data_IF_732430915538
#
_entry.id   IF_732430915538
#
_cell.length_a   1.000
_cell.length_b   1.000
_cell.length_c   1.000
_cell.angle_alpha   90.00
_cell.angle_beta   90.00
_cell.angle_gamma   90.00
#
_symmetry.space_group_name_H-M   'P 1'
#
loop_
_entity.id
_entity.type
_entity.pdbx_description
1 polymer ?
#
# COMPACT_ATOMS: atom_id res chain seq x y z
N UNK A 1 0.12 21.70 -10.49
CA UNK A 1 0.38 20.34 -10.54
C UNK A 1 1.46 19.52 -9.90
N UNK A 2 2.17 19.96 -9.16
CA UNK A 2 3.32 19.87 -7.72
C UNK A 2 2.22 19.21 -6.83
N UNK A 3 1.72 19.97 -6.19
CA UNK A 3 0.85 20.32 -5.18
C UNK A 3 0.13 18.90 -5.18
N UNK A 4 -0.67 18.95 -6.49
CA UNK A 4 -1.72 17.51 -6.74
C UNK A 4 -0.99 16.30 -6.71
N UNK A 5 0.01 16.17 -7.24
CA UNK A 5 0.86 14.86 -7.31
C UNK A 5 1.26 14.40 -5.67
N UNK A 6 2.05 15.73 -4.88
CA UNK A 6 2.46 15.24 -3.83
C UNK A 6 1.14 15.03 -2.60
N UNK A 7 0.17 15.59 -3.17
CA UNK A 7 -1.54 15.34 -2.41
C UNK A 7 -2.00 13.39 -2.67
N UNK A 8 -1.73 13.35 -4.01
CA UNK A 8 -2.06 11.94 -4.34
C UNK A 8 -1.04 10.58 -3.17
N UNK A 9 0.57 11.11 -3.46
CA UNK A 9 1.44 10.67 -2.62
C UNK A 9 0.77 10.46 -1.17
N UNK A 10 0.35 11.30 -0.50
CA UNK A 10 0.04 11.49 0.48
C UNK A 10 -1.47 10.26 0.90
N UNK A 11 -2.41 11.09 0.18
CA UNK A 11 -3.49 9.90 -0.20
C UNK A 11 -3.52 8.31 -0.67
N UNK A 12 -2.20 7.70 -1.10
CA UNK A 12 -1.84 6.36 -1.53
C UNK A 12 -0.80 6.04 0.25
N UNK A 13 -0.10 6.88 0.80
CA UNK A 13 0.04 6.26 1.67
C UNK A 13 -0.67 6.47 3.20
N UNK A 14 -1.82 7.27 2.94
CA UNK A 14 -3.00 6.27 3.85
C UNK A 14 -4.04 5.49 3.54
N UNK A 15 -3.53 5.40 1.98
CA UNK A 15 -4.52 4.15 1.71
C UNK A 15 -3.64 2.61 2.56
N UNK A 16 -2.43 2.68 2.09
CA UNK A 16 -1.48 1.73 2.41
C UNK A 16 -1.71 1.99 4.23
N UNK A 17 -2.22 2.51 5.07
CA UNK A 17 -2.10 2.82 6.50
C UNK A 17 -3.25 2.55 6.93
N UNK A 18 -4.44 2.23 6.06
CA UNK A 18 -5.40 2.06 6.71
C UNK A 18 -5.80 0.10 6.50
N UNK A 19 -5.03 -0.29 4.93
CA UNK A 19 -5.23 -1.53 5.39
C UNK A 19 -4.11 -2.20 5.98
N UNK A 20 -3.13 -1.19 6.05
CA UNK A 20 -2.02 -2.21 7.33
C UNK A 20 -2.94 -2.55 8.72
N UNK A 21 -3.65 -1.23 8.92
CA UNK A 21 -4.48 -1.51 9.77
C UNK A 21 -5.62 -2.63 9.71
N UNK A 22 -6.52 -3.00 8.92
CA UNK A 22 -6.90 -3.91 8.62
C UNK A 22 -6.54 -5.38 8.62
N UNK A 23 -5.42 -5.61 8.13
CA UNK A 23 -4.45 -6.52 7.92
C UNK A 23 -4.47 -6.99 9.76
N UNK A 24 -3.82 -6.02 10.26
CA UNK A 24 -3.43 -6.34 11.28
C UNK A 24 -4.41 -6.71 12.55
N UNK A 25 -5.90 -5.77 12.73
CA UNK A 25 -7.24 -6.28 12.89
C UNK A 25 -7.43 -8.01 12.40
N UNK A 26 -7.03 -8.50 11.33
CA UNK A 26 -7.86 -9.67 10.96
C UNK A 26 -6.82 -11.12 11.36
N UNK A 27 -5.44 -10.43 11.67
CA UNK A 27 -4.40 -11.32 12.02
C UNK A 27 -4.70 -11.69 14.28
N UNK A 28 -5.28 -10.55 14.92
CA UNK A 28 -5.47 -10.55 15.93
C UNK A 28 -6.79 -11.70 15.82
N UNK A 29 -7.76 -11.81 15.26
CA UNK A 29 -9.05 -12.24 15.09
C UNK A 29 -9.07 -12.77 13.91
N UNK A 30 -8.97 -14.59 14.99
CA UNK A 30 -8.98 -16.04 14.02
C UNK A 30 -10.01 -16.31 13.51
N UNK A 31 -10.94 -15.48 13.09
CA UNK A 31 -12.13 -15.89 12.23
C UNK A 31 -12.28 -14.68 11.27
N UNK A 32 -11.06 -13.94 11.15
CA UNK A 32 -12.09 -12.52 10.23
C UNK A 32 -11.23 -12.74 8.43
N UNK A 33 -9.83 -13.89 8.54
CA UNK A 33 -9.39 -14.17 7.32
C UNK A 33 -10.51 -15.26 6.74
N UNK A 34 -11.73 -14.50 6.22
CA UNK A 34 -12.91 -15.45 5.40
C UNK A 34 -12.09 -15.66 3.89
N UNK A 35 -12.08 -16.60 3.65
CA UNK A 35 -11.73 -16.83 2.16
C UNK A 35 -12.15 -15.64 0.81
N UNK A 36 -12.95 -14.94 1.49
CA UNK A 36 -13.41 -14.15 0.22
C UNK A 36 -13.07 -13.06 0.63
N UNK A 37 -12.36 -12.32 2.22
CA UNK A 37 -11.50 -11.15 2.75
C UNK A 37 -10.33 -11.33 2.15
N UNK A 38 -10.07 -12.01 2.88
CA UNK A 38 -8.47 -12.58 2.04
C UNK A 38 -8.51 -12.22 0.52
N UNK A 39 -9.29 -12.81 -0.87
CA UNK A 39 -9.32 -12.52 -1.31
C UNK A 39 -9.40 -10.87 -1.93
N UNK A 40 -10.56 -10.18 -1.13
CA UNK A 40 -10.49 -8.93 -1.52
C UNK A 40 -9.71 -8.31 -1.01
N UNK A 41 -8.91 -8.50 -0.09
CA UNK A 41 -7.82 -7.59 0.82
C UNK A 41 -6.45 -8.06 -0.25
N UNK A 42 -6.61 -8.92 -1.11
CA UNK A 42 -5.31 -9.71 -2.01
C UNK A 42 -5.41 -8.62 -3.10
N UNK A 43 -6.87 -8.21 -3.81
CA UNK A 43 -7.17 -7.43 -5.24
C UNK A 43 -6.78 -6.26 -4.85
N UNK A 44 -7.54 -5.78 -3.52
CA UNK A 44 -6.88 -3.58 -3.13
C UNK A 44 -5.76 -4.05 -3.19
N UNK A 45 -4.78 -4.83 -2.56
CA UNK A 45 -3.25 -4.40 -2.45
C UNK A 45 -2.59 -4.63 -3.56
N UNK A 46 -3.08 -5.59 -4.83
CA UNK A 46 -2.68 -5.69 -5.69
C UNK A 46 -2.83 -4.03 -6.43
N UNK A 47 -4.63 -3.63 -6.71
CA UNK A 47 -4.59 -2.28 -7.17
C UNK A 47 -3.70 -1.25 -6.95
N UNK A 48 -3.45 -1.35 -5.56
CA UNK A 48 -2.85 -0.20 -4.74
C UNK A 48 -1.32 -0.64 -5.44
N UNK A 49 -0.55 -1.49 -5.06
CA UNK A 49 0.56 -2.15 -6.01
C UNK A 49 0.73 -1.21 -7.46
N UNK A 50 -0.32 -1.60 -8.23
CA UNK A 50 -0.02 -1.72 -9.87
C UNK A 50 -0.44 0.48 -9.74
N UNK A 51 -1.06 1.12 -9.06
CA UNK A 51 -0.50 2.60 -8.85
C UNK A 51 0.26 3.00 -8.26
N UNK A 52 1.13 2.72 -7.98
CA UNK A 52 1.97 2.98 -7.09
C UNK A 52 3.87 2.50 -7.41
N UNK A 53 3.75 1.64 -8.50
CA UNK A 53 4.47 1.26 -9.23
C UNK A 53 5.00 1.53 -10.75
N UNK A 54 3.20 2.46 -11.04
CA UNK A 54 2.98 3.20 -12.41
C UNK A 54 3.47 4.93 -11.73
N UNK A 55 3.86 5.10 -10.99
CA UNK A 55 4.30 6.26 -10.53
C UNK A 55 5.75 6.82 -11.09
N UNK A 56 5.39 7.62 -12.27
CA UNK A 56 6.83 8.17 -13.16
C UNK A 56 7.71 9.12 -11.78
N UNK A 57 8.96 8.93 -12.42
CA UNK A 57 10.31 9.59 -11.74
C UNK A 57 10.29 10.64 -12.53
N UNK A 58 10.24 11.57 -13.13
CA UNK A 58 10.73 12.32 -13.61
C UNK A 58 12.12 13.07 -13.36
N UNK A 59 13.15 13.56 -14.44
CA UNK A 59 14.56 13.84 -13.75
C UNK A 59 14.79 15.62 -12.51
N UNK A 60 13.86 16.16 -13.03
CA UNK A 60 13.51 17.20 -12.51
C UNK A 60 13.09 17.01 -11.21
N UNK A 61 12.27 15.81 -11.15
CA UNK A 61 11.52 15.46 -9.31
C UNK A 61 12.73 15.87 -8.00
N UNK A 62 12.20 16.36 -7.14
CA UNK A 62 13.02 16.60 -5.74
C UNK A 62 13.51 15.16 -5.33
N UNK A 63 14.75 14.96 -4.70
CA UNK A 63 15.16 13.53 -4.01
C UNK A 63 13.79 13.69 -2.89
N UNK A 64 13.54 13.93 -2.15
CA UNK A 64 12.35 14.11 -1.26
C UNK A 64 11.17 13.66 -1.50
N UNK A 65 10.69 14.01 -2.97
CA UNK A 65 9.85 13.09 -3.56
C UNK A 65 10.11 11.85 -4.22
N UNK A 66 10.92 11.72 -5.06
CA UNK A 66 11.59 10.65 -5.34
C UNK A 66 11.68 9.30 -3.89
N UNK A 67 12.01 10.19 -3.04
CA UNK A 67 12.02 9.04 -1.78
C UNK A 67 11.13 8.76 -1.14
N UNK A 68 9.88 9.47 -1.43
CA UNK A 68 8.53 8.79 -0.54
C UNK A 68 7.83 7.96 -1.74
N UNK A 69 8.03 7.79 -2.74
CA UNK A 69 7.84 7.20 -3.91
C UNK A 69 8.75 5.76 -3.47
N UNK A 70 10.17 6.00 -3.38
CA UNK A 70 10.85 4.47 -3.00
C UNK A 70 10.11 4.22 -1.76
N UNK A 71 9.74 4.77 -0.77
CA UNK A 71 8.91 4.90 0.20
C UNK A 71 8.41 3.74 0.31
N UNK A 72 6.70 4.50 -0.57
CA UNK A 72 5.81 3.75 -0.63
C UNK A 72 5.87 2.20 -1.85
N UNK A 73 6.60 2.44 -2.16
CA UNK A 73 6.99 1.14 -3.13
C UNK A 73 7.76 0.18 -1.97
N UNK A 74 8.20 0.20 -0.64
CA UNK A 74 8.56 -0.64 -0.01
C UNK A 74 7.60 -0.67 1.06
N UNK A 75 6.72 -0.02 1.31
CA UNK A 75 5.88 -0.17 2.70
C UNK A 75 4.65 -1.38 1.79
N UNK A 76 4.44 -1.21 0.30
CA UNK A 76 3.80 -2.24 -0.52
C UNK A 76 4.24 -3.76 -0.39
N UNK A 77 5.69 -3.61 0.00
CA UNK A 77 6.51 -5.28 -0.45
C UNK A 77 6.05 -5.90 1.20
N UNK A 78 6.45 -4.77 2.47
CA UNK A 78 6.48 -5.13 3.52
C UNK A 78 4.82 -5.53 3.94
N UNK A 79 3.48 -4.79 3.27
CA UNK A 79 2.39 -5.43 4.10
C UNK A 79 1.73 -6.49 3.28
N UNK A 80 2.39 -6.59 1.85
CA UNK A 80 2.26 -8.05 1.04
C UNK A 80 3.24 -9.62 1.91
N UNK A 81 3.73 -8.77 2.71
CA UNK A 81 4.67 -9.55 3.50
C UNK A 81 3.82 -10.10 4.89
N UNK A 82 3.35 -8.70 5.50
CA UNK A 82 1.77 -9.12 6.56
C UNK A 82 1.04 -9.47 6.27
N UNK A 83 0.28 -9.45 5.27
CA UNK A 83 -0.72 -10.21 4.37
C UNK A 83 -1.06 -11.71 4.30
N UNK A 84 0.44 -12.54 3.78
CA UNK A 84 0.91 -13.82 3.65
C UNK A 84 0.77 -13.65 5.37
N UNK A 85 1.29 -13.58 6.30
CA UNK A 85 1.23 -14.35 7.22
C UNK A 85 0.34 -14.22 8.11
N UNK A 86 -1.04 -13.79 7.82
CA UNK A 86 -2.21 -13.32 8.32
C UNK A 86 -3.20 -14.73 7.13
N UNK A 87 -2.67 -14.73 6.25
CA UNK A 87 -3.15 -15.95 5.11
C UNK A 87 -2.92 -17.42 5.59
N UNK A 88 -2.23 -17.64 6.24
CA UNK A 88 -1.47 -19.06 6.63
C UNK A 88 -2.55 -19.46 7.95
#
# INVERSE_FOLDING_TARGET
MLLAHREFMANLDKSLSLLAQDIAEAGEMARICTDEWCLATENVLDELAKVIFAISEPRWLSKEDSKKISDLRHRVHDLYARYKAVKK
#
